data_IF_258750033398
#
_entry.id   IF_258750033398
#
_cell.length_a   1.000
_cell.length_b   1.000
_cell.length_c   1.000
_cell.angle_alpha   90.00
_cell.angle_beta   90.00
_cell.angle_gamma   90.00
#
_symmetry.space_group_name_H-M   'P 1'
#
loop_
_entity.id
_entity.type
_entity.pdbx_description
1 polymer ?
#
# COMPACT_ATOMS: atom_id res chain seq x y z
N UNK A 1 1.65 18.14 -4.07
CA UNK A 1 1.22 16.71 -4.47
C UNK A 1 0.99 15.42 -3.32
N UNK A 2 0.06 15.30 -2.62
CA UNK A 2 0.31 13.81 -1.67
C UNK A 2 -0.15 12.90 -2.48
N UNK A 3 1.31 11.70 -2.56
CA UNK A 3 0.87 10.47 -3.47
C UNK A 3 0.49 9.48 -2.19
N UNK A 4 -0.61 8.45 -2.98
CA UNK A 4 -1.33 7.55 -1.63
C UNK A 4 -1.58 6.46 -2.69
N UNK A 5 -1.24 5.03 -1.54
CA UNK A 5 -2.16 3.84 -2.32
C UNK A 5 -2.74 3.41 -1.01
N UNK A 6 -3.53 2.30 -0.76
CA UNK A 6 -4.53 1.63 -0.35
C UNK A 6 -3.61 0.30 -0.11
N UNK A 7 -4.23 -0.28 0.82
CA UNK A 7 -3.79 -1.62 0.97
C UNK A 7 -5.16 -2.68 0.53
N UNK A 8 -6.11 -2.36 0.48
CA UNK A 8 -7.41 -2.85 0.18
C UNK A 8 -7.37 -2.88 -1.51
N UNK A 9 -6.67 -1.82 -2.50
CA UNK A 9 -6.67 -1.35 -3.50
C UNK A 9 -5.69 -2.71 -4.34
N UNK A 10 -4.64 -3.20 -3.46
CA UNK A 10 -4.23 -4.52 -3.83
C UNK A 10 -4.37 -5.82 -3.36
N UNK A 11 -5.25 -6.43 -2.56
CA UNK A 11 -5.41 -7.26 -1.31
C UNK A 11 -6.34 -7.06 -1.08
N UNK A 12 -7.80 -7.29 -2.10
CA UNK A 12 -9.40 -7.24 -1.73
C UNK A 12 -9.14 -8.25 -0.86
N UNK A 13 -10.04 -7.95 0.08
CA UNK A 13 -10.80 -8.80 1.54
C UNK A 13 -9.17 -9.01 2.50
N UNK A 14 -8.39 -8.53 2.51
CA UNK A 14 -7.23 -8.31 3.68
C UNK A 14 -7.54 -8.10 4.68
N UNK A 15 -6.99 -8.89 5.82
CA UNK A 15 -7.89 -8.21 7.74
C UNK A 15 -6.53 -7.70 7.93
N UNK A 16 -6.31 -6.92 8.69
CA UNK A 16 -5.50 -6.35 9.90
C UNK A 16 -4.85 -7.46 10.83
N UNK A 17 -4.35 -6.88 11.94
CA UNK A 17 -3.57 -7.69 12.94
C UNK A 17 -4.90 -8.36 14.16
N UNK A 18 -5.82 -6.91 14.10
CA UNK A 18 -7.30 -7.11 14.39
C UNK A 18 -8.36 -8.04 13.80
N UNK A 19 -7.57 -8.61 13.12
CA UNK A 19 -8.68 -9.60 12.44
C UNK A 19 -10.12 -8.45 11.33
N UNK A 20 -9.88 -7.20 11.26
CA UNK A 20 -10.60 -6.19 10.71
C UNK A 20 -10.20 -5.79 9.04
N UNK A 21 -11.02 -5.34 8.07
CA UNK A 21 -10.43 -5.06 7.17
C UNK A 21 -9.63 -4.11 7.15
N UNK A 22 -8.63 -4.41 6.59
CA UNK A 22 -7.32 -3.89 6.51
C UNK A 22 -7.51 -2.21 5.97
N UNK A 23 -7.14 -1.08 6.45
CA UNK A 23 -7.30 0.31 6.00
C UNK A 23 -5.90 0.95 5.95
N UNK A 24 -5.37 0.23 6.14
CA UNK A 24 -3.97 0.68 5.81
C UNK A 24 -3.48 1.77 4.02
N UNK A 25 -2.56 2.71 4.56
CA UNK A 25 -2.64 3.74 3.25
C UNK A 25 -0.88 4.33 2.89
N UNK A 26 -0.54 3.76 2.80
CA UNK A 26 0.64 4.40 2.70
C UNK A 26 0.57 6.21 1.94
N UNK A 27 1.12 6.71 2.23
CA UNK A 27 0.68 8.33 2.03
C UNK A 27 2.49 9.04 2.09
N UNK A 28 3.17 9.83 1.16
CA UNK A 28 3.86 10.32 0.94
C UNK A 28 4.28 11.83 -0.29
N UNK A 29 5.32 12.23 -0.24
CA UNK A 29 5.76 13.09 -1.38
C UNK A 29 5.81 12.37 -2.58
N UNK A 30 6.29 11.42 -2.76
CA UNK A 30 7.09 10.35 -3.42
C UNK A 30 6.53 9.80 -3.91
N UNK A 31 6.54 8.96 -5.10
CA UNK A 31 6.03 7.61 -5.22
C UNK A 31 7.06 6.51 -4.69
N UNK A 32 8.30 6.28 -4.81
CA UNK A 32 9.39 5.48 -4.28
C UNK A 32 8.79 5.14 -2.61
N UNK A 33 8.60 6.20 -1.37
CA UNK A 33 8.24 6.51 -0.59
C UNK A 33 6.97 5.45 -0.08
N UNK A 34 6.02 5.95 -1.41
CA UNK A 34 4.75 4.73 -0.98
C UNK A 34 4.95 3.96 -1.22
N UNK A 35 5.95 3.34 -2.46
CA UNK A 35 6.57 2.22 -2.64
C UNK A 35 6.92 1.34 -1.41
N UNK A 36 8.03 2.11 -0.89
CA UNK A 36 8.33 1.55 0.52
C UNK A 36 7.64 1.17 1.10
N UNK A 37 6.91 2.02 2.12
CA UNK A 37 5.73 1.95 3.06
C UNK A 37 4.75 1.28 2.59
N UNK A 38 4.21 0.86 1.72
CA UNK A 38 3.55 -0.17 1.15
C UNK A 38 4.27 -2.12 1.64
N UNK A 39 5.14 -1.81 0.37
CA UNK A 39 5.64 -3.20 0.77
C UNK A 39 6.42 -3.50 2.49
N UNK A 40 6.68 -2.24 3.58
CA UNK A 40 7.08 -3.09 4.28
C UNK A 40 6.02 -3.45 4.95
N UNK A 41 4.58 -2.74 5.07
CA UNK A 41 3.24 -2.98 5.15
C UNK A 41 2.65 -4.43 4.55
N UNK A 42 2.97 -4.77 3.54
CA UNK A 42 2.74 -6.06 3.29
C UNK A 42 3.26 -7.12 3.79
N UNK A 43 4.51 -6.82 3.97
CA UNK A 43 5.58 -8.17 4.59
C UNK A 43 4.88 -8.13 5.87
N UNK A 44 4.74 -7.51 6.81
CA UNK A 44 5.23 -7.17 8.15
C UNK A 44 3.34 -7.78 8.66
N UNK A 45 2.09 -7.32 7.81
CA UNK A 45 1.04 -7.59 8.36
C UNK A 45 0.34 -8.22 7.50
N UNK A 46 0.70 -8.58 6.30
CA UNK A 46 0.12 -9.64 5.68
C UNK A 46 1.12 -11.20 5.12
N UNK A 47 2.32 -11.02 5.57
CA UNK A 47 3.40 -12.05 5.10
C UNK A 47 3.60 -12.06 3.53
N UNK A 48 3.41 -10.90 2.66
CA UNK A 48 3.47 -10.83 1.39
C UNK A 48 4.59 -10.66 0.70
N UNK A 49 5.56 -10.99 -0.03
CA UNK A 49 6.73 -10.52 -0.16
C UNK A 49 6.61 -9.53 -1.36
N UNK A 50 6.92 -8.32 -0.79
CA UNK A 50 6.79 -6.78 -1.72
C UNK A 50 7.76 -7.05 -3.44
N UNK A 51 8.41 -7.98 -3.54
CA UNK A 51 9.61 -8.00 -4.52
C UNK A 51 8.53 -8.21 -6.05
N UNK A 52 7.88 -9.07 -5.81
CA UNK A 52 6.60 -9.01 -6.94
C UNK A 52 5.72 -8.16 -7.49
N UNK A 53 5.51 -7.61 -6.27
CA UNK A 53 4.50 -6.18 -6.25
C UNK A 53 4.98 -5.02 -6.29
N UNK A 54 5.72 -4.67 -6.61
CA UNK A 54 6.40 -3.17 -7.08
C UNK A 54 5.43 -2.37 -8.14
N UNK A 55 5.50 -3.35 -9.53
CA UNK A 55 4.80 -2.51 -10.33
C UNK A 55 3.32 -2.63 -10.00
N UNK A 56 2.58 -2.97 -9.59
CA UNK A 56 1.13 -3.34 -8.75
C UNK A 56 1.05 -2.07 -7.99
N UNK A 57 2.12 -1.72 -6.42
CA UNK A 57 2.20 -0.98 -5.99
C UNK A 57 1.76 0.78 -6.72
N UNK A 58 2.72 0.59 -7.86
CA UNK A 58 2.88 2.01 -8.72
C UNK A 58 1.93 2.40 -9.65
N UNK A 59 1.03 0.77 -9.80
CA UNK A 59 0.09 1.29 -11.09
C UNK A 59 -1.74 1.69 -9.44
N UNK A 60 -1.51 1.64 -8.07
CA UNK A 60 -2.97 2.02 -7.72
C UNK A 60 -2.64 3.19 -6.97
N UNK A 61 -1.18 3.76 -7.10
CA UNK A 61 -0.38 4.83 -6.90
C UNK A 61 -1.61 6.30 -7.38
N UNK A 62 -2.34 6.70 -6.28
CA UNK A 62 -2.70 7.70 -6.80
C UNK A 62 -2.35 9.09 -6.35
N UNK A 63 -2.47 10.38 -7.06
CA UNK A 63 -2.17 11.64 -6.95
C UNK A 63 -3.23 12.49 -6.06
N UNK A 64 -3.28 13.22 -5.36
CA UNK A 64 -4.72 14.04 -4.15
C UNK A 64 -4.33 15.36 -5.02
N UNK A 65 -5.49 15.89 -6.50
CA UNK A 65 -5.80 16.30 -6.70
C UNK A 65 -6.33 18.02 -5.85
N UNK A 66 -5.90 18.87 -5.80
CA UNK A 66 -6.29 19.94 -4.82
C UNK A 66 -7.98 20.72 -5.48
#
# INVERSE_FOLDING_TARGET
MVKYARCNAMLSLALDENGEPCRFMAQAETEDDVVSAMSQHLKNTHDVDPSDLIANIKGITKTTRR
#
